data_IF_438471305917
#
_entry.id   IF_438471305917
#
_cell.length_a   1.000
_cell.length_b   1.000
_cell.length_c   1.000
_cell.angle_alpha   90.00
_cell.angle_beta   90.00
_cell.angle_gamma   90.00
#
_symmetry.space_group_name_H-M   'P 1'
#
loop_
_entity.id
_entity.type
_entity.pdbx_description
1 polymer ?
#
# COMPACT_ATOMS: atom_id res chain seq x y z
N UNK A 1 -18.34 -9.02 6.70
CA UNK A 1 -16.62 -9.14 6.46
C UNK A 1 -16.92 -9.04 5.23
N UNK A 2 -16.25 -8.09 4.35
CA UNK A 2 -15.90 -7.54 3.14
C UNK A 2 -15.27 -8.49 3.00
N UNK A 3 -15.19 -8.83 1.65
CA UNK A 3 -14.24 -10.19 0.55
C UNK A 3 -12.76 -10.06 1.07
N UNK A 4 -12.40 -9.78 1.53
CA UNK A 4 -11.18 -9.28 2.30
C UNK A 4 -10.32 -10.63 1.98
N UNK A 5 -10.42 -11.48 2.47
CA UNK A 5 -9.88 -13.11 2.54
C UNK A 5 -9.41 -13.30 0.73
N UNK A 6 -10.75 -13.14 0.37
CA UNK A 6 -9.96 -13.64 -0.91
C UNK A 6 -8.82 -12.90 -2.12
N UNK A 7 -9.32 -11.28 -1.22
CA UNK A 7 -8.39 -10.45 -1.84
C UNK A 7 -6.81 -9.98 -1.20
N UNK A 8 -6.78 -10.92 -0.09
CA UNK A 8 -5.38 -11.19 0.68
C UNK A 8 -4.74 -12.64 -0.04
N UNK A 9 -5.32 -13.18 -0.36
CA UNK A 9 -5.18 -14.40 -1.57
C UNK A 9 -4.18 -13.52 -2.76
N UNK A 10 -4.24 -12.60 -3.44
CA UNK A 10 -4.11 -11.91 -4.40
C UNK A 10 -2.71 -11.31 -3.49
N UNK A 11 -2.56 -10.54 -2.69
CA UNK A 11 -1.74 -10.06 -1.94
C UNK A 11 -0.80 -11.15 -2.06
N UNK A 12 -0.82 -12.33 -1.14
CA UNK A 12 -0.14 -12.86 -1.13
C UNK A 12 0.68 -13.22 -2.56
N UNK A 13 0.08 -13.38 -3.49
CA UNK A 13 0.70 -14.01 -4.41
C UNK A 13 1.77 -12.57 -5.29
N UNK A 14 1.61 -11.47 -4.61
CA UNK A 14 2.64 -10.24 -4.68
C UNK A 14 3.77 -10.09 -3.92
N UNK A 15 3.67 -11.33 -2.93
CA UNK A 15 5.28 -11.81 -2.41
C UNK A 15 6.29 -12.91 -3.31
N UNK A 16 5.79 -12.71 -3.90
CA UNK A 16 7.00 -13.93 -5.43
C UNK A 16 6.97 -12.53 -5.97
N UNK A 17 7.54 -11.15 -6.10
CA UNK A 17 7.49 -10.45 -6.62
C UNK A 17 6.94 -9.61 -8.13
N UNK A 18 7.46 -9.90 -9.28
CA UNK A 18 6.18 -8.94 -10.17
C UNK A 18 5.53 -9.95 -10.73
N UNK A 19 3.90 -8.96 -10.56
CA UNK A 19 2.68 -9.90 -10.70
C UNK A 19 2.43 -9.41 -12.29
N UNK A 20 2.16 -10.54 -13.30
CA UNK A 20 1.61 -10.33 -14.39
C UNK A 20 0.45 -11.22 -14.51
N UNK A 21 -0.55 -10.43 -15.65
CA UNK A 21 -1.88 -10.86 -15.72
C UNK A 21 -1.64 -12.32 -16.71
N UNK A 22 -2.43 -12.38 -17.48
CA UNK A 22 -2.61 -13.68 -18.29
C UNK A 22 -1.71 -13.54 -19.49
N UNK A 23 -1.73 -12.08 -19.96
CA UNK A 23 -0.92 -12.58 -21.30
C UNK A 23 0.16 -11.72 -20.95
N UNK A 24 0.75 -11.75 -19.63
CA UNK A 24 2.34 -11.46 -19.44
C UNK A 24 2.74 -10.17 -18.72
N UNK A 25 1.43 -9.20 -18.82
CA UNK A 25 1.87 -7.64 -18.73
C UNK A 25 1.88 -7.38 -17.29
N UNK A 26 2.64 -6.71 -16.70
CA UNK A 26 2.81 -6.36 -15.72
C UNK A 26 1.79 -5.76 -14.73
N UNK A 27 1.49 -6.27 -14.01
CA UNK A 27 0.25 -5.35 -12.96
C UNK A 27 0.72 -3.83 -11.95
N UNK A 28 -0.16 -3.01 -12.52
CA UNK A 28 0.27 -1.62 -11.70
C UNK A 28 -0.33 -2.14 -10.16
N UNK A 29 0.29 -1.30 -9.12
CA UNK A 29 -0.28 -1.60 -8.17
C UNK A 29 0.39 -0.73 -7.48
N UNK A 30 -0.90 0.21 -6.70
CA UNK A 30 -1.35 1.26 -6.51
C UNK A 30 -1.53 1.28 -4.43
N UNK A 31 -0.67 1.99 -4.08
CA UNK A 31 -1.29 1.62 -2.31
C UNK A 31 -1.93 3.41 -2.22
N UNK A 32 -3.25 3.13 -1.98
CA UNK A 32 -3.84 4.81 -1.90
C UNK A 32 -3.90 4.79 -0.25
N UNK A 33 -3.67 6.08 0.71
CA UNK A 33 -3.90 6.12 2.22
C UNK A 33 -4.71 7.46 2.49
N UNK A 34 -5.24 7.18 2.93
CA UNK A 34 -6.12 8.27 3.32
C UNK A 34 -5.68 8.73 4.52
N UNK A 35 -5.04 9.54 4.98
CA UNK A 35 -4.39 9.98 6.60
C UNK A 35 -5.20 10.88 7.25
N UNK A 36 -5.38 10.55 8.72
CA UNK A 36 -5.91 11.04 9.94
C UNK A 36 -5.18 11.25 10.92
N UNK A 37 -5.51 11.75 12.02
CA UNK A 37 -4.95 12.06 13.28
C UNK A 37 -3.99 11.02 13.41
N UNK A 38 -4.63 10.02 14.05
CA UNK A 38 -4.05 8.95 14.94
C UNK A 38 -3.70 7.05 14.21
N UNK A 39 -4.82 7.36 12.70
CA UNK A 39 -4.57 5.86 11.82
C UNK A 39 -4.86 6.51 10.22
N UNK A 40 -4.41 5.61 9.53
CA UNK A 40 -4.41 5.81 8.06
C UNK A 40 -5.28 4.72 7.60
N UNK A 41 -6.67 4.77 6.64
CA UNK A 41 -6.90 4.21 5.24
C UNK A 41 -5.97 3.64 4.26
N UNK A 42 -5.61 2.12 4.24
CA UNK A 42 -5.11 1.96 3.26
C UNK A 42 -5.55 1.28 2.16
N UNK A 43 -5.73 1.37 0.56
CA UNK A 43 -6.16 0.71 -0.30
C UNK A 43 -5.21 0.13 -0.77
N UNK A 44 -5.51 -1.39 -1.30
CA UNK A 44 -4.50 -1.71 -2.55
C UNK A 44 -5.03 -2.15 -3.63
N UNK A 45 -4.61 -1.32 -4.62
CA UNK A 45 -5.44 -1.28 -6.12
C UNK A 45 -4.20 -2.45 -7.03
N UNK A 46 -5.01 -2.59 -7.42
CA UNK A 46 -4.14 -3.55 -8.64
C UNK A 46 -5.07 -3.59 -9.77
N UNK A 47 -4.14 -2.78 -11.14
CA UNK A 47 -4.88 -2.31 -12.11
C UNK A 47 -6.12 -1.86 -11.81
N UNK A 48 -6.36 -0.76 -11.01
CA UNK A 48 -7.49 0.27 -10.84
C UNK A 48 -8.53 -0.50 -9.82
N UNK A 49 -8.30 -1.58 -9.36
CA UNK A 49 -9.20 -2.57 -8.70
C UNK A 49 -8.72 -2.92 -7.74
N UNK A 50 -9.57 -2.33 -6.30
CA UNK A 50 -9.34 -2.50 -4.98
C UNK A 50 -9.06 -3.91 -4.48
N UNK A 51 -8.19 -4.30 -4.08
CA UNK A 51 -7.87 -5.99 -4.01
C UNK A 51 -7.61 -6.39 -2.46
N UNK A 52 -7.64 -5.22 -1.77
CA UNK A 52 -7.67 -4.90 -0.18
C UNK A 52 -7.66 -3.49 0.74
N UNK A 53 -7.35 -3.60 1.69
CA UNK A 53 -7.50 -2.70 2.21
C UNK A 53 -7.92 -2.93 4.01
N UNK A 54 -7.10 -1.76 4.46
CA UNK A 54 -7.01 -1.87 6.42
C UNK A 54 -6.42 -0.74 7.03
N UNK A 55 -7.05 -0.47 8.01
CA UNK A 55 -6.98 0.99 9.00
C UNK A 55 -5.21 0.04 9.21
N UNK A 56 -4.45 1.41 9.39
CA UNK A 56 -2.66 1.30 10.01
C UNK A 56 -2.96 2.46 10.75
N UNK A 57 -2.40 2.02 12.02
CA UNK A 57 -1.83 2.84 12.82
C UNK A 57 -0.50 3.70 13.06
N UNK A 58 -0.90 5.18 13.28
CA UNK A 58 0.05 6.10 12.46
C UNK A 58 1.21 6.17 13.76
N UNK A 59 1.82 4.96 13.85
CA UNK A 59 3.10 4.87 14.68
C UNK A 59 4.10 3.82 13.70
N UNK A 60 4.74 3.15 14.41
CA UNK A 60 6.06 2.18 14.22
C UNK A 60 5.63 1.16 13.96
N UNK A 61 4.79 0.19 14.92
CA UNK A 61 3.77 -0.86 14.17
C UNK A 61 3.02 -0.63 12.70
N UNK A 62 2.48 0.05 12.89
CA UNK A 62 1.47 0.16 11.46
C UNK A 62 2.29 0.66 10.28
N UNK A 63 3.23 1.72 10.82
CA UNK A 63 4.03 1.79 9.50
C UNK A 63 5.01 1.02 8.86
N UNK A 64 5.48 -0.34 9.94
CA UNK A 64 6.24 -1.40 9.59
C UNK A 64 5.28 -2.21 8.86
N UNK A 65 3.86 -2.93 9.50
CA UNK A 65 2.80 -3.48 8.12
C UNK A 65 3.29 -2.61 6.79
N UNK A 66 2.67 -1.40 6.38
CA UNK A 66 2.96 -0.87 5.63
C UNK A 66 3.92 -1.50 4.39
N UNK A 67 5.08 -0.79 5.26
CA UNK A 67 6.56 -1.37 4.71
C UNK A 67 6.65 -2.93 4.51
N UNK A 68 6.19 -3.84 5.21
CA UNK A 68 6.00 -5.01 4.71
C UNK A 68 5.02 -5.29 3.34
N UNK A 69 4.36 -4.67 3.39
CA UNK A 69 3.23 -5.08 2.22
C UNK A 69 3.75 -4.13 0.63
N UNK A 70 4.78 -2.89 1.12
CA UNK A 70 5.75 -2.41 -0.23
C UNK A 70 6.93 -3.35 -0.27
N UNK A 71 6.85 -3.91 0.84
CA UNK A 71 8.23 -5.18 -0.25
C UNK A 71 7.93 -6.13 -0.77
N UNK A 72 6.40 -6.58 -0.74
CA UNK A 72 6.13 -7.41 -1.26
C UNK A 72 5.85 -7.02 -3.43
N UNK A 73 5.68 -6.32 -3.15
CA UNK A 73 5.55 -5.51 -4.63
C UNK A 73 6.52 -4.99 -5.38
N UNK A 74 6.80 -5.24 -6.81
CA UNK A 74 7.77 -4.40 -7.36
C UNK A 74 6.95 -2.79 -7.94
N UNK A 75 7.59 -1.85 -7.81
CA UNK A 75 7.21 -0.83 -8.18
C UNK A 75 6.57 -0.12 -7.56
N UNK A 76 5.99 -0.30 -6.17
CA UNK A 76 4.95 0.12 -5.66
C UNK A 76 4.59 1.57 -5.61
N UNK A 77 3.15 1.75 -6.51
CA UNK A 77 2.87 3.56 -6.12
C UNK A 77 2.58 4.03 -5.25
N UNK A 78 2.46 5.03 -4.28
CA UNK A 78 1.91 5.39 -3.43
C UNK A 78 1.36 6.60 -3.40
N UNK A 79 -0.04 6.71 -3.07
CA UNK A 79 -0.67 8.15 -3.07
C UNK A 79 -1.08 8.50 -2.12
N UNK A 80 -0.88 9.89 -1.86
CA UNK A 80 -1.46 9.77 -0.30
C UNK A 80 -2.07 11.77 -0.75
N UNK A 81 -2.35 12.65 0.34
CA UNK A 81 -2.05 14.01 0.43
C UNK A 81 -1.08 14.02 1.89
N UNK A 82 0.30 14.29 0.81
CA UNK A 82 1.26 14.66 1.20
C UNK A 82 1.64 16.19 2.13
N UNK A 83 0.69 17.22 2.36
CA UNK A 83 0.27 18.18 2.13
C UNK A 83 -0.45 18.24 3.70
N UNK A 84 -1.01 17.45 3.34
CA UNK A 84 -1.73 17.05 4.63
C UNK A 84 -1.11 17.27 6.42
N UNK A 85 -2.34 17.55 7.05
CA UNK A 85 -1.18 18.15 8.64
C UNK A 85 -1.18 16.89 9.18
N UNK A 86 -1.62 15.47 8.92
CA UNK A 86 -0.89 14.43 9.70
C UNK A 86 -0.45 13.34 9.00
N UNK A 87 0.74 13.72 7.81
CA UNK A 87 1.13 13.44 6.62
C UNK A 87 2.11 12.91 7.49
N UNK A 88 2.88 13.98 7.46
CA UNK A 88 4.85 14.34 8.09
C UNK A 88 5.11 12.87 8.17
N UNK A 89 4.62 11.72 9.18
CA UNK A 89 5.52 11.10 10.20
C UNK A 89 5.59 10.10 8.70
N UNK A 90 4.36 9.84 8.03
CA UNK A 90 4.09 8.81 6.69
C UNK A 90 5.12 9.28 5.80
N UNK A 91 5.39 10.75 5.30
CA UNK A 91 6.29 11.38 4.81
C UNK A 91 7.58 10.42 4.86
N UNK A 92 7.91 11.15 6.19
CA UNK A 92 8.99 10.71 6.50
C UNK A 92 9.63 9.30 6.66
N UNK A 93 8.94 8.62 7.24
CA UNK A 93 8.98 7.15 6.85
C UNK A 93 9.33 6.46 5.39
N UNK A 94 8.38 7.08 4.51
CA UNK A 94 8.65 6.83 3.26
C UNK A 94 10.00 6.84 2.33
N UNK A 95 10.04 8.48 2.93
CA UNK A 95 11.89 8.74 2.52
C UNK A 95 12.69 8.25 2.84
N UNK A 96 12.33 8.22 4.28
CA UNK A 96 13.60 7.05 4.80
C UNK A 96 13.86 6.07 4.07
N UNK A 97 12.74 5.04 4.07
CA UNK A 97 13.13 3.62 2.92
C UNK A 97 13.19 3.68 1.49
N UNK A 98 12.97 5.02 0.94
CA UNK A 98 13.20 5.52 -0.33
C UNK A 98 12.35 4.88 -1.06
N UNK A 99 10.83 5.14 -0.38
CA UNK A 99 9.92 5.31 -1.63
C UNK A 99 9.04 6.68 -2.05
N UNK A 100 8.94 6.60 -3.42
CA UNK A 100 8.51 7.51 -3.86
C UNK A 100 7.29 7.59 -3.61
N UNK A 101 6.46 9.00 -3.57
CA UNK A 101 4.79 8.78 -3.90
C UNK A 101 4.37 10.51 -4.08
N UNK A 102 3.40 10.36 -4.26
CA UNK A 102 2.57 11.44 -4.82
C UNK A 102 1.85 12.22 -4.57
#
# INVERSE_FOLDING_TARGET
MWGARRRVWKIKSLKHGIIQDKKGNIMRTVFGIDVSKASSEVAILVNGEKIHGYTMLNDAIGFNRLLNDLKTVHNPEIIFEATGVYSRRLRAFLEEYGYAYT
#
